data_IF_839235517262
#
_entry.id   IF_839235517262
#
_cell.length_a   1.000
_cell.length_b   1.000
_cell.length_c   1.000
_cell.angle_alpha   90.00
_cell.angle_beta   90.00
_cell.angle_gamma   90.00
#
_symmetry.space_group_name_H-M   'P 1'
#
loop_
_entity.id
_entity.type
_entity.pdbx_description
1 polymer ?
#
# COMPACT_ATOMS: atom_id res chain seq x y z
N UNK A 1 15.98 -30.64 12.88
CA UNK A 1 15.08 -29.47 12.98
C UNK A 1 15.93 -28.37 12.89
N UNK A 2 16.12 -27.95 14.48
CA UNK A 2 17.32 -26.83 14.78
C UNK A 2 17.63 -26.50 13.28
N UNK A 3 18.57 -26.71 12.68
CA UNK A 3 19.89 -26.24 11.99
C UNK A 3 18.29 -26.02 10.60
N UNK A 4 17.71 -26.84 10.22
CA UNK A 4 16.59 -26.22 9.34
C UNK A 4 15.90 -24.72 9.23
N UNK A 5 15.45 -24.46 10.60
CA UNK A 5 14.76 -23.84 10.99
C UNK A 5 15.96 -22.94 10.98
N UNK A 6 17.07 -22.37 11.57
CA UNK A 6 18.04 -21.37 11.06
C UNK A 6 18.24 -21.41 10.07
N UNK A 7 18.23 -22.44 8.79
CA UNK A 7 18.70 -22.19 7.35
C UNK A 7 17.26 -20.96 6.57
N UNK A 8 16.18 -21.36 7.06
CA UNK A 8 14.62 -21.26 6.72
C UNK A 8 15.15 -19.47 7.48
N UNK A 9 15.24 -19.45 8.72
CA UNK A 9 14.96 -18.06 9.04
C UNK A 9 16.56 -17.14 8.97
N UNK A 10 17.38 -17.27 8.55
CA UNK A 10 18.41 -16.75 7.33
C UNK A 10 18.16 -16.83 6.20
N UNK A 11 17.81 -17.00 5.15
CA UNK A 11 16.80 -16.75 4.27
C UNK A 11 15.95 -16.09 4.45
N UNK A 12 15.11 -15.82 5.11
CA UNK A 12 13.89 -14.73 5.38
C UNK A 12 14.87 -13.72 5.84
N UNK A 13 15.30 -13.69 6.97
CA UNK A 13 16.38 -12.34 7.41
C UNK A 13 17.26 -11.44 5.97
N UNK A 14 17.95 -12.30 5.44
CA UNK A 14 18.60 -12.19 4.55
C UNK A 14 17.62 -11.57 3.12
N UNK A 15 16.50 -11.91 2.53
CA UNK A 15 15.30 -11.65 2.23
C UNK A 15 14.80 -10.23 2.37
N UNK A 16 14.07 -10.35 3.28
CA UNK A 16 13.87 -8.82 4.21
C UNK A 16 14.85 -7.22 3.82
N UNK A 17 16.21 -7.90 4.29
CA UNK A 17 16.95 -7.04 4.52
C UNK A 17 17.92 -6.52 2.90
N UNK A 18 17.90 -7.55 1.99
CA UNK A 18 18.17 -7.35 0.94
C UNK A 18 18.18 -5.73 0.29
N UNK A 19 17.05 -5.32 0.10
CA UNK A 19 15.98 -4.50 -0.91
C UNK A 19 17.02 -2.96 0.37
N UNK A 20 16.56 -2.58 1.70
CA UNK A 20 17.20 -2.47 2.57
C UNK A 20 18.42 -1.75 2.13
N UNK A 21 19.21 -2.99 2.27
CA UNK A 21 20.98 -2.90 2.25
C UNK A 21 21.40 -2.15 0.54
N UNK A 22 20.43 -2.44 -0.12
CA UNK A 22 20.81 -2.05 -1.24
C UNK A 22 20.47 -0.62 -2.03
N UNK A 23 19.59 -0.36 -1.46
CA UNK A 23 19.03 1.06 -1.28
C UNK A 23 19.39 2.12 -0.64
N UNK A 24 20.45 1.42 0.81
CA UNK A 24 21.70 1.84 1.20
C UNK A 24 23.26 2.32 0.84
N UNK A 25 23.19 1.41 -0.03
CA UNK A 25 24.29 1.57 -0.95
C UNK A 25 24.24 2.43 -2.08
N UNK A 26 23.38 2.23 -2.69
CA UNK A 26 22.90 2.69 -3.71
C UNK A 26 21.37 4.00 -4.21
N UNK A 27 21.15 5.06 -3.82
CA UNK A 27 20.17 5.25 -3.92
C UNK A 27 19.20 5.17 -4.87
N UNK A 28 20.14 4.94 -6.03
CA UNK A 28 19.16 5.25 -7.45
C UNK A 28 19.33 3.72 -7.47
N UNK A 29 19.42 2.89 -7.09
CA UNK A 29 19.12 1.26 -7.71
C UNK A 29 17.90 0.54 -7.37
N UNK A 30 16.88 0.22 -8.78
CA UNK A 30 16.17 -0.29 -8.85
C UNK A 30 15.87 -1.61 -8.02
N UNK A 31 15.39 -1.43 -7.16
CA UNK A 31 14.71 -2.59 -6.34
C UNK A 31 13.69 -3.73 -6.47
N UNK A 32 13.24 -2.99 -7.71
CA UNK A 32 12.30 -4.09 -8.41
C UNK A 32 12.43 -5.45 -8.20
N UNK A 33 14.00 -5.83 -9.15
CA UNK A 33 14.30 -6.67 -9.27
C UNK A 33 14.00 -7.58 -8.09
N UNK A 34 14.73 -7.06 -6.82
CA UNK A 34 14.38 -8.14 -5.64
C UNK A 34 12.81 -7.92 -4.90
N UNK A 35 12.49 -7.52 -5.14
CA UNK A 35 10.44 -6.80 -5.33
C UNK A 35 9.85 -7.80 -6.26
N UNK A 36 10.37 -8.17 -7.37
CA UNK A 36 9.28 -8.48 -8.50
C UNK A 36 8.93 -9.99 -7.62
N UNK A 37 8.15 -10.30 -7.26
CA UNK A 37 7.41 -11.63 -6.88
C UNK A 37 6.83 -12.07 -8.02
N UNK A 38 7.15 -11.63 -9.81
CA UNK A 38 6.64 -12.10 -10.80
C UNK A 38 6.64 -13.39 -11.00
N UNK A 39 5.62 -14.79 -10.10
CA UNK A 39 5.01 -15.15 -10.46
C UNK A 39 4.02 -14.27 -10.90
N UNK A 40 3.90 -13.40 -11.81
CA UNK A 40 3.07 -13.02 -12.47
C UNK A 40 1.33 -14.24 -12.83
N UNK A 41 0.90 -13.98 -11.89
CA UNK A 41 -1.09 -14.64 -12.57
C UNK A 41 -0.97 -14.34 -13.76
N UNK A 42 -0.28 -14.99 -15.10
CA UNK A 42 -0.74 -15.25 -16.35
C UNK A 42 -2.06 -15.47 -16.06
N UNK A 43 -2.81 -14.56 -16.10
CA UNK A 43 -4.43 -14.10 -15.44
C UNK A 43 -4.90 -14.35 -16.97
N UNK A 44 -4.93 -15.73 -17.47
CA UNK A 44 -5.52 -16.23 -18.38
C UNK A 44 -6.88 -15.73 -18.78
N UNK A 45 -7.48 -14.92 -18.89
CA UNK A 45 -9.19 -14.37 -19.06
C UNK A 45 -9.49 -15.18 -18.17
N UNK A 46 -9.50 -14.56 -17.15
CA UNK A 46 -10.57 -15.16 -16.11
C UNK A 46 -12.09 -14.96 -16.97
N UNK A 47 -12.42 -15.96 -17.24
CA UNK A 47 -13.58 -16.19 -18.14
C UNK A 47 -14.94 -16.28 -16.81
N UNK A 48 -15.70 -14.57 -16.77
CA UNK A 48 -16.51 -14.01 -15.62
C UNK A 48 -17.45 -15.70 -15.85
N UNK A 49 -17.57 -16.34 -14.69
CA UNK A 49 -18.27 -17.67 -14.23
C UNK A 49 -19.26 -16.77 -13.44
N UNK A 50 -20.23 -16.39 -14.33
CA UNK A 50 -21.79 -14.88 -13.94
C UNK A 50 -22.19 -16.21 -12.29
N UNK A 51 -21.63 -16.73 -11.64
CA UNK A 51 -22.13 -17.42 -10.16
C UNK A 51 -22.84 -15.64 -9.34
N UNK A 52 -23.50 -16.03 -9.32
CA UNK A 52 -24.57 -15.19 -8.48
C UNK A 52 -24.16 -15.43 -6.90
N UNK A 53 -23.27 -15.23 -6.40
CA UNK A 53 -22.70 -15.56 -5.20
C UNK A 53 -23.05 -14.98 -4.11
N UNK A 54 -24.76 -14.75 -4.21
CA UNK A 54 -25.40 -14.80 -3.00
C UNK A 54 -25.09 -14.84 -1.62
N UNK A 55 -23.90 -13.88 -1.24
CA UNK A 55 -23.93 -14.43 0.58
C UNK A 55 -24.27 -12.45 0.64
N UNK A 56 -25.49 -12.23 1.47
CA UNK A 56 -25.90 -11.18 2.36
C UNK A 56 -24.89 -10.93 3.03
N UNK A 57 -23.57 -10.62 3.54
CA UNK A 57 -22.58 -10.13 3.82
C UNK A 57 -23.24 -9.02 5.08
N UNK A 58 -24.46 -9.36 6.35
CA UNK A 58 -24.80 -8.60 7.17
C UNK A 58 -23.71 -8.35 8.37
N UNK A 59 -23.08 -7.37 8.01
CA UNK A 59 -22.32 -6.79 8.97
C UNK A 59 -22.63 -5.92 10.10
N UNK A 60 -23.08 -6.23 11.01
CA UNK A 60 -23.58 -5.57 12.11
C UNK A 60 -22.46 -4.24 12.27
N UNK A 61 -22.98 -2.75 11.77
CA UNK A 61 -22.08 -1.28 12.66
C UNK A 61 -23.04 -1.46 13.83
N UNK A 62 -22.09 -1.26 14.78
CA UNK A 62 -21.88 -0.55 15.91
C UNK A 62 -21.87 0.73 15.76
N UNK A 63 -22.41 1.81 16.09
CA UNK A 63 -22.25 3.26 16.43
C UNK A 63 -22.22 3.69 18.02
N UNK A 64 -20.89 3.46 18.00
CA UNK A 64 -20.90 4.38 19.55
C UNK A 64 -20.80 5.43 19.79
N UNK A 65 -21.98 5.87 20.56
CA UNK A 65 -21.85 7.78 20.80
C UNK A 65 -20.70 8.12 21.53
N UNK A 66 -20.45 9.13 19.89
CA UNK A 66 -19.65 10.25 20.24
C UNK A 66 -19.37 10.35 21.38
N UNK A 67 -18.16 10.05 22.73
CA UNK A 67 -18.04 11.36 23.81
C UNK A 67 -18.81 12.61 23.61
N UNK A 68 -19.05 12.81 24.49
CA UNK A 68 -19.19 14.38 24.46
C UNK A 68 -17.91 15.21 24.24
N UNK A 69 -17.59 15.76 22.64
CA UNK A 69 -16.61 16.47 22.19
C UNK A 69 -16.17 17.72 23.13
N UNK A 70 -15.00 16.94 23.87
CA UNK A 70 -14.13 18.38 24.57
C UNK A 70 -13.65 19.01 23.01
N UNK A 71 -13.89 20.14 23.65
CA UNK A 71 -13.69 21.49 22.68
C UNK A 71 -12.23 21.04 22.52
N UNK A 72 -12.45 20.66 21.07
CA UNK A 72 -10.36 20.72 20.81
C UNK A 72 -10.19 22.48 20.27
N UNK A 73 -9.37 23.02 20.89
CA UNK A 73 -8.97 23.79 21.28
C UNK A 73 -7.48 24.01 20.47
N UNK A 74 -7.56 24.16 19.27
CA UNK A 74 -6.73 24.52 18.29
C UNK A 74 -5.95 26.02 18.44
N UNK A 75 -4.87 26.19 19.04
CA UNK A 75 -4.66 27.89 19.38
C UNK A 75 -3.37 27.93 18.36
N UNK A 76 -3.36 26.79 17.27
CA UNK A 76 -2.07 27.39 16.46
C UNK A 76 -2.84 26.94 15.49
N UNK A 77 -3.86 27.19 14.92
CA UNK A 77 -3.88 28.00 13.43
C UNK A 77 -3.00 28.06 12.18
N UNK A 78 -1.93 27.05 12.09
CA UNK A 78 -1.21 28.17 11.33
C UNK A 78 -1.38 28.20 9.82
N UNK A 79 -1.57 29.34 9.24
CA UNK A 79 -1.81 29.59 7.83
C UNK A 79 -0.85 29.69 7.30
N UNK A 80 -0.73 28.39 6.67
CA UNK A 80 0.26 27.94 5.44
C UNK A 80 -0.81 29.09 4.11
N UNK A 81 0.38 29.84 3.75
CA UNK A 81 0.09 30.64 2.40
C UNK A 81 0.34 29.26 1.78
N UNK A 82 -0.65 29.40 0.95
CA UNK A 82 -0.69 28.24 0.27
C UNK A 82 -0.09 28.80 -1.43
N UNK A 83 1.04 28.54 -1.58
CA UNK A 83 1.56 28.76 -2.81
C UNK A 83 1.70 27.53 -3.61
N UNK A 84 0.21 27.10 -4.08
CA UNK A 84 -0.26 26.36 -5.08
C UNK A 84 -0.60 26.91 -6.21
N UNK A 85 0.60 27.86 -7.15
CA UNK A 85 0.19 27.92 -8.27
C UNK A 85 -0.50 26.84 -8.93
N UNK A 86 -2.13 26.93 -10.00
CA UNK A 86 -2.58 25.84 -10.33
C UNK A 86 -2.51 25.51 -11.65
N UNK A 87 -1.46 24.18 -11.17
CA UNK A 87 -1.45 23.53 -12.18
C UNK A 87 -2.45 23.19 -13.14
N UNK A 88 -2.37 24.42 -14.58
CA UNK A 88 -3.07 24.39 -15.44
C UNK A 88 -2.57 23.07 -16.38
N UNK A 89 -3.12 22.09 -16.39
CA UNK A 89 -3.08 20.72 -17.70
C UNK A 89 -3.50 21.10 -18.94
N UNK A 90 -3.12 21.73 -20.15
CA UNK A 90 -4.24 21.17 -21.38
C UNK A 90 -5.01 20.48 -21.27
N UNK A 91 -6.06 20.56 -21.88
CA UNK A 91 -6.75 19.22 -22.27
C UNK A 91 -6.37 17.99 -23.00
N UNK A 92 -5.92 16.89 -22.68
CA UNK A 92 -5.42 16.28 -23.81
C UNK A 92 -5.69 16.06 -24.88
N UNK A 93 -6.00 16.19 -26.35
CA UNK A 93 -6.02 16.08 -27.73
C UNK A 93 -6.44 14.74 -27.80
N UNK A 94 -7.63 14.31 -27.92
CA UNK A 94 -8.50 13.53 -28.51
C UNK A 94 -7.80 13.15 -29.99
N UNK A 95 -6.81 12.16 -29.70
CA UNK A 95 -6.36 11.87 -31.41
C UNK A 95 -7.34 10.15 -31.83
#
# INVERSE_FOLDING_TARGET
>A
MKVLVKIVLLLFITFLATPTVVGFLKSDTDTSSVYSFSEEETIKEIKETKAQLKFELQIPVYFVAKPALAAITFENTLKHDSSFREIFSPPPELV
#
